data_IF_728864499018
#
_entry.id   IF_728864499018
#
_cell.length_a   1.000
_cell.length_b   1.000
_cell.length_c   1.000
_cell.angle_alpha   90.00
_cell.angle_beta   90.00
_cell.angle_gamma   90.00
#
_symmetry.space_group_name_H-M   'P 1'
#
loop_
_entity.id
_entity.type
_entity.pdbx_description
1 polymer ?
#
# COMPACT_ATOMS: atom_id res chain seq x y z
N UNK A 1 -6.19 -7.82 9.97
CA UNK A 1 -5.00 -8.22 10.25
C UNK A 1 -3.93 -7.27 10.05
N UNK A 2 -2.76 -6.89 10.08
CA UNK A 2 -1.46 -5.70 9.74
C UNK A 2 -2.24 -4.80 8.95
N UNK A 3 -1.80 -3.63 8.97
CA UNK A 3 -2.03 -2.01 8.48
C UNK A 3 -1.13 -2.19 7.12
N UNK A 4 -0.83 -2.44 6.26
CA UNK A 4 0.33 -2.73 5.34
C UNK A 4 -0.25 -1.35 4.52
N UNK A 5 0.75 -0.84 4.19
CA UNK A 5 1.14 0.22 3.25
C UNK A 5 2.16 -0.27 2.21
N UNK A 6 1.82 0.74 1.20
CA UNK A 6 2.74 0.77 -0.03
C UNK A 6 2.43 1.04 -1.54
N UNK A 7 3.28 0.80 -2.54
CA UNK A 7 2.84 1.08 -3.69
C UNK A 7 2.77 -0.36 -4.50
N UNK A 8 1.65 -0.26 -5.46
CA UNK A 8 1.93 -1.09 -6.66
C UNK A 8 2.86 -0.71 -7.82
N UNK A 9 3.92 -1.08 -8.24
CA UNK A 9 4.70 -1.33 -9.27
C UNK A 9 4.53 -1.46 -10.53
N UNK A 10 4.69 -0.92 -11.35
CA UNK A 10 3.73 -1.56 -13.11
C UNK A 10 5.28 -2.31 -13.33
N UNK A 11 5.23 -3.79 -13.79
CA UNK A 11 6.24 -4.49 -13.59
C UNK A 11 7.02 -4.48 -15.35
N UNK A 12 6.39 -3.54 -16.27
CA UNK A 12 6.87 -2.67 -17.42
C UNK A 12 8.06 -2.08 -17.22
N UNK A 13 8.98 -2.57 -18.12
CA UNK A 13 10.33 -2.09 -18.43
C UNK A 13 11.57 -2.87 -17.21
N UNK A 14 11.33 -3.52 -16.52
CA UNK A 14 12.26 -5.05 -15.83
C UNK A 14 13.29 -4.29 -14.61
N UNK A 15 12.51 -3.50 -14.04
CA UNK A 15 13.30 -2.63 -12.82
C UNK A 15 12.75 -3.10 -11.59
N UNK A 16 11.39 -3.32 -11.55
CA UNK A 16 11.27 -3.95 -9.82
C UNK A 16 12.01 -4.74 -8.82
N UNK A 17 12.67 -5.44 -9.55
CA UNK A 17 13.83 -5.98 -8.46
C UNK A 17 14.46 -5.19 -7.92
N UNK A 18 14.78 -4.08 -8.14
CA UNK A 18 16.21 -3.31 -8.02
C UNK A 18 15.71 -1.86 -7.11
N UNK A 19 14.29 -2.10 -7.12
CA UNK A 19 13.47 -0.48 -6.69
C UNK A 19 12.69 -1.49 -5.18
N UNK A 20 12.61 -2.90 -5.05
CA UNK A 20 12.03 -3.81 -4.03
C UNK A 20 13.47 -3.85 -3.45
N UNK A 21 14.54 -4.15 -3.69
CA UNK A 21 16.11 -4.35 -3.07
C UNK A 21 16.40 -2.92 -2.67
N UNK A 22 15.82 -1.40 -2.97
CA UNK A 22 16.72 -0.09 -2.60
C UNK A 22 15.27 0.65 -1.58
N UNK A 23 14.24 -0.39 -1.17
CA UNK A 23 12.90 -0.23 -0.52
C UNK A 23 13.67 -1.26 0.62
N UNK A 24 13.77 -2.37 0.68
CA UNK A 24 14.17 -3.08 1.32
C UNK A 24 15.57 -2.79 2.59
N UNK A 25 16.87 -2.11 1.78
CA UNK A 25 17.26 -1.17 2.62
C UNK A 25 17.17 -0.41 3.26
N UNK A 26 16.16 0.72 2.75
CA UNK A 26 15.95 1.42 3.34
C UNK A 26 14.49 1.48 4.68
N UNK A 27 13.87 -0.10 4.60
CA UNK A 27 13.47 -0.45 5.70
C UNK A 27 13.93 -2.04 6.88
N UNK A 28 15.26 -1.94 6.91
CA UNK A 28 15.32 -3.23 7.29
C UNK A 28 15.30 -3.17 8.73
N UNK A 29 14.34 -2.66 9.45
CA UNK A 29 13.65 -2.81 10.70
C UNK A 29 11.82 -3.78 10.19
N UNK A 30 11.43 -3.75 9.09
CA UNK A 30 10.25 -3.89 8.69
C UNK A 30 10.04 -5.06 7.37
N UNK A 31 9.33 -6.09 7.80
CA UNK A 31 9.08 -7.20 6.43
C UNK A 31 8.62 -6.74 5.29
N UNK A 32 9.12 -6.42 4.42
CA UNK A 32 8.60 -6.03 2.94
C UNK A 32 8.69 -7.15 2.20
N UNK A 33 7.08 -7.82 2.16
CA UNK A 33 6.57 -8.47 1.62
C UNK A 33 6.22 -7.90 0.12
N UNK A 34 6.19 -8.86 -1.04
CA UNK A 34 6.02 -8.66 -2.60
C UNK A 34 5.38 -9.08 -3.09
N UNK A 35 3.98 -8.99 -3.49
CA UNK A 35 3.39 -9.75 -4.62
C UNK A 35 2.92 -9.54 -5.86
N UNK A 36 3.25 -10.14 -6.83
CA UNK A 36 3.03 -10.55 -8.26
C UNK A 36 1.92 -10.42 -8.61
N UNK A 37 1.63 -9.75 -9.54
CA UNK A 37 -0.27 -9.87 -10.12
C UNK A 37 0.27 -9.98 -11.69
N UNK A 38 1.53 -10.04 -12.31
CA UNK A 38 1.94 -10.05 -13.38
C UNK A 38 1.91 -8.81 -14.37
N UNK A 39 1.26 -7.98 -14.49
CA UNK A 39 1.30 -6.75 -14.78
C UNK A 39 1.83 -5.53 -13.73
N UNK A 40 1.94 -6.04 -13.16
CA UNK A 40 2.24 -4.91 -11.63
C UNK A 40 2.39 -6.04 -10.35
N UNK A 41 3.18 -5.33 -9.34
CA UNK A 41 3.66 -6.16 -8.07
C UNK A 41 3.73 -5.11 -6.98
N UNK A 42 3.11 -5.44 -6.06
CA UNK A 42 2.25 -4.90 -4.66
C UNK A 42 3.96 -5.00 -4.02
N UNK A 43 4.16 -3.84 -3.25
CA UNK A 43 5.21 -3.70 -2.07
C UNK A 43 4.91 -3.51 -0.88
N UNK A 44 4.72 -3.77 -0.13
CA UNK A 44 4.04 -3.82 1.01
C UNK A 44 4.80 -4.02 2.49
N UNK A 45 4.41 -2.61 3.60
CA UNK A 45 5.16 -3.21 4.78
C UNK A 45 3.86 -2.39 5.98
N UNK A 46 4.14 -3.59 7.41
CA UNK A 46 3.25 -2.89 8.35
C UNK A 46 3.40 -1.58 8.43
N UNK A 47 2.43 -0.83 8.98
CA UNK A 47 2.31 0.57 9.38
C UNK A 47 3.41 2.14 8.53
N UNK A 48 4.22 1.07 8.29
CA UNK A 48 5.46 2.37 7.38
C UNK A 48 5.75 1.79 6.07
N UNK A 49 6.18 2.44 4.72
CA UNK A 49 6.92 1.59 4.04
C UNK A 49 7.70 3.21 3.53
N UNK A 50 9.31 3.43 3.53
CA UNK A 50 10.14 4.24 2.81
C UNK A 50 10.52 3.50 1.43
N UNK A 51 11.56 4.71 0.94
CA UNK A 51 12.27 5.36 -0.37
C UNK A 51 12.87 6.10 -0.29
N UNK A 52 13.67 5.95 -0.06
CA UNK A 52 14.72 7.31 -0.58
C UNK A 52 15.73 7.62 -1.74
N UNK A 53 15.62 8.58 -2.50
CA UNK A 53 16.25 9.09 -3.87
C UNK A 53 18.11 8.49 -3.45
N UNK A 54 18.81 7.88 -2.19
CA UNK A 54 19.79 7.72 -2.29
C UNK A 54 19.63 5.96 -2.34
N UNK A 55 18.86 5.52 -1.63
CA UNK A 55 19.02 4.25 -1.93
C UNK A 55 18.54 3.87 -3.80
N UNK A 56 17.73 4.68 -4.06
CA UNK A 56 17.09 4.45 -5.55
C UNK A 56 18.08 4.61 -6.82
N UNK A 57 19.09 5.49 -6.25
CA UNK A 57 20.28 6.40 -7.32
C UNK A 57 21.09 5.25 -6.80
N UNK A 58 21.32 4.11 -5.94
CA UNK A 58 22.53 3.52 -5.95
C UNK A 58 22.05 2.20 -6.62
N UNK A 59 20.90 1.48 -6.14
CA UNK A 59 20.39 0.22 -6.85
C UNK A 59 20.23 0.44 -9.09
N UNK A 60 19.58 1.68 -8.73
CA UNK A 60 19.15 2.04 -10.50
C UNK A 60 19.85 3.13 -11.19
N UNK A 61 20.91 3.45 -10.72
CA UNK A 61 22.15 4.64 -10.93
C UNK A 61 21.48 5.72 -10.40
N UNK A 62 22.41 6.31 -11.41
CA UNK A 62 22.46 8.04 -10.69
C UNK A 62 21.44 8.77 -11.65
N UNK A 63 20.45 8.56 -12.71
CA UNK A 63 19.50 9.28 -13.74
C UNK A 63 17.77 8.12 -12.57
N UNK A 64 18.14 7.57 -11.56
CA UNK A 64 16.52 6.59 -11.36
C UNK A 64 15.94 7.73 -10.03
N UNK A 65 15.34 8.89 -9.87
CA UNK A 65 15.35 9.93 -8.73
C UNK A 65 13.96 9.42 -8.59
N UNK A 66 13.64 10.22 -7.35
CA UNK A 66 11.55 9.95 -7.15
C UNK A 66 10.85 10.38 -8.20
N UNK A 67 10.76 11.23 -8.97
CA UNK A 67 9.84 11.27 -10.14
C UNK A 67 9.91 9.79 -11.02
N UNK A 68 11.08 8.50 -10.78
CA UNK A 68 11.09 7.92 -12.07
C UNK A 68 10.47 6.46 -11.19
N UNK A 69 10.07 6.17 -9.65
CA UNK A 69 9.41 5.78 -8.95
C UNK A 69 8.30 6.07 -9.51
N UNK A 70 7.49 7.45 -9.21
CA UNK A 70 6.23 7.83 -8.99
C UNK A 70 6.14 7.29 -10.44
N UNK A 71 6.87 7.64 -11.69
CA UNK A 71 6.48 7.13 -12.75
C UNK A 71 5.63 5.80 -13.06
N UNK A 72 6.34 5.09 -12.19
CA UNK A 72 6.18 3.14 -12.23
C UNK A 72 4.93 2.99 -11.00
N UNK A 73 4.57 3.61 -10.25
CA UNK A 73 3.50 3.72 -9.35
C UNK A 73 2.22 3.65 -10.26
N UNK A 74 1.73 2.37 -10.46
CA UNK A 74 0.17 2.02 -10.88
C UNK A 74 -1.08 2.68 -9.45
N UNK A 75 -0.66 2.35 -8.26
CA UNK A 75 -1.74 2.96 -7.30
C UNK A 75 -0.89 2.79 -5.70
N UNK A 76 -1.57 2.60 -4.75
CA UNK A 76 -0.82 3.20 -3.49
C UNK A 76 -1.84 2.65 -2.56
N UNK A 77 -1.65 1.55 -1.40
CA UNK A 77 -1.86 1.19 -0.46
C UNK A 77 -1.75 1.98 0.98
N UNK A 78 -2.57 2.56 1.38
CA UNK A 78 -2.33 3.89 2.33
C UNK A 78 -2.34 5.61 1.64
N UNK A 79 -1.91 6.40 2.64
CA UNK A 79 -1.07 7.44 1.94
C UNK A 79 -0.16 8.21 1.73
N UNK A 80 0.44 8.03 0.42
CA UNK A 80 1.54 8.36 -0.07
C UNK A 80 1.73 10.12 0.43
N UNK A 81 2.83 10.08 0.60
CA UNK A 81 3.73 11.34 0.92
C UNK A 81 5.34 11.72 0.47
N UNK A 82 5.20 12.57 -0.24
CA UNK A 82 6.94 13.03 -1.05
C UNK A 82 7.69 14.05 -0.17
N UNK A 83 8.47 14.07 -0.17
CA UNK A 83 9.76 15.20 -0.09
C UNK A 83 10.61 15.23 -1.01
N UNK A 84 11.88 16.08 -1.07
CA UNK A 84 12.70 16.46 -1.93
C UNK A 84 13.42 14.76 -1.56
N UNK A 85 13.89 14.34 -0.87
CA UNK A 85 14.49 12.90 -0.32
C UNK A 85 14.06 11.62 -0.47
N UNK A 86 12.68 11.32 -0.21
CA UNK A 86 12.20 10.24 0.45
C UNK A 86 10.74 9.85 -0.01
N UNK A 87 10.10 8.92 -1.01
CA UNK A 87 8.66 8.88 -0.50
C UNK A 87 8.56 8.12 0.68
N UNK A 88 7.22 7.96 1.46
CA UNK A 88 6.33 7.17 2.22
C UNK A 88 5.37 7.02 2.42
N UNK A 89 4.60 6.04 2.55
CA UNK A 89 3.55 5.33 2.22
C UNK A 89 3.35 4.95 4.02
N UNK A 90 2.16 5.61 4.43
CA UNK A 90 1.55 5.60 6.04
C UNK A 90 -0.04 5.17 6.13
N UNK A 91 -0.52 4.74 6.74
CA UNK A 91 -1.88 4.46 7.03
C UNK A 91 -2.40 6.00 6.89
N UNK A 92 -3.90 6.08 6.79
CA UNK A 92 -4.41 7.58 6.77
C UNK A 92 -4.62 7.46 8.39
N UNK A 93 -4.97 8.74 9.14
CA UNK A 93 -4.74 9.21 10.70
C UNK A 93 -6.30 9.24 10.70
N UNK A 94 -6.80 9.72 9.30
CA UNK A 94 -8.09 10.04 9.49
C UNK A 94 -9.12 8.45 9.06
N UNK A 95 -8.60 7.46 8.81
CA UNK A 95 -9.46 6.46 8.64
C UNK A 95 -9.00 5.15 9.87
N UNK A 96 -9.28 5.01 11.26
CA UNK A 96 -8.95 4.33 12.05
C UNK A 96 -9.47 2.49 12.13
N UNK A 97 -8.68 2.01 10.96
CA UNK A 97 -8.59 0.47 11.04
C UNK A 97 -7.64 0.26 9.82
N UNK A 98 -7.09 1.28 8.82
CA UNK A 98 -6.71 1.06 7.08
C UNK A 98 -7.53 0.53 6.37
N UNK A 99 -6.80 -0.36 5.18
CA UNK A 99 -7.20 -0.74 4.31
C UNK A 99 -7.66 -2.27 4.89
N UNK A 100 -9.05 -2.16 4.59
CA UNK A 100 -9.44 -3.67 4.73
C UNK A 100 -9.23 -4.68 2.99
N UNK A 101 -9.08 -5.62 3.65
CA UNK A 101 -9.16 -6.31 2.14
C UNK A 101 -10.46 -6.65 1.05
N UNK A 102 -10.39 -5.71 0.06
CA UNK A 102 -11.37 -6.26 -0.92
C UNK A 102 -12.24 -7.15 -1.00
N UNK A 103 -11.91 -8.42 -0.60
CA UNK A 103 -12.09 -9.81 -0.68
C UNK A 103 -13.29 -9.90 1.07
N UNK A 104 -12.50 -9.19 2.03
CA UNK A 104 -13.19 -9.49 3.31
C UNK A 104 -14.89 -8.60 3.30
N UNK A 105 -15.27 -7.72 2.20
CA UNK A 105 -16.60 -6.88 2.20
C UNK A 105 -17.66 -8.03 1.84
N UNK A 106 -17.72 -9.29 2.26
CA UNK A 106 -19.20 -9.74 1.85
C UNK A 106 -20.22 -9.98 3.06
N UNK A 107 -20.82 -8.77 3.37
CA UNK A 107 -21.79 -8.87 4.09
C UNK A 107 -22.81 -8.04 4.17
N UNK A 108 -23.96 -8.56 3.63
CA UNK A 108 -25.38 -7.56 3.33
C UNK A 108 -25.73 -6.24 3.46
N UNK A 109 -25.88 -5.87 2.24
CA UNK A 109 -25.89 -4.48 2.00
C UNK A 109 -27.79 -4.05 1.78
N UNK A 110 -28.84 -5.03 1.66
CA UNK A 110 -29.95 -4.89 1.47
C UNK A 110 -30.96 -5.25 2.82
N UNK A 111 -31.88 -4.37 2.97
CA UNK A 111 -33.13 -4.76 4.06
C UNK A 111 -33.13 -5.07 5.28
N UNK A 112 -33.96 -4.98 6.40
CA UNK A 112 -35.34 -4.67 6.01
C UNK A 112 -36.01 -3.53 7.19
N UNK A 113 -36.73 -2.42 7.20
CA UNK A 113 -36.83 -1.82 8.17
C UNK A 113 -38.55 -2.24 8.19
N UNK A 114 -38.87 -3.30 9.13
CA UNK A 114 -39.94 -3.73 9.42
C UNK A 114 -40.19 -3.52 10.95
N UNK A 115 -40.93 -2.51 10.85
CA UNK A 115 -41.81 -2.22 12.43
C UNK A 115 -42.94 -3.92 12.44
N UNK A 116 -42.97 -4.27 13.72
CA UNK A 116 -44.02 -5.12 14.25
C UNK A 116 -44.33 -5.03 15.23
N UNK A 117 -45.75 -4.69 15.53
CA UNK A 117 -46.37 -4.96 17.67
C UNK A 117 -46.11 -5.54 18.70
N UNK A 118 -46.13 -5.09 19.73
CA UNK A 118 -46.06 -5.87 20.73
C UNK A 118 -47.64 -5.94 21.53
N UNK A 119 -47.58 -7.00 21.73
CA UNK A 119 -48.52 -8.15 21.88
C UNK A 119 -48.33 -9.66 21.93
N UNK A 120 -48.57 -10.22 23.04
CA UNK A 120 -48.42 -10.42 24.67
C UNK A 120 -47.96 -11.46 25.13
N UNK A 121 -49.19 -12.09 26.93
CA UNK A 121 -49.21 -10.77 28.02
C UNK A 121 -48.55 -12.07 29.16
N UNK A 122 -48.64 -10.88 30.26
CA UNK A 122 -48.61 -11.41 31.74
C UNK A 122 -49.37 -10.71 32.44
#
# INVERSE_FOLDING_TARGET
MGNLVGPALSAAGGRVDLVVSAIRDDNPAAPVQVVDCGSHVYVLAPRCLLATERSLRWHLGPRFGLCALEAIVVSSVGLMRRTAEAITWAPDPAIPGGWTDPGEVVGDPTGTTSTSLRSASV
#
